data_IF_638529243280
#
_entry.id   IF_638529243280
#
_cell.length_a   1.000
_cell.length_b   1.000
_cell.length_c   1.000
_cell.angle_alpha   90.00
_cell.angle_beta   90.00
_cell.angle_gamma   90.00
#
_symmetry.space_group_name_H-M   'P 1'
#
loop_
_entity.id
_entity.type
_entity.pdbx_description
1 polymer ?
#
# COMPACT_ATOMS: atom_id res chain seq x y z
N UNK A 1 -24.65 0.79 23.51
CA UNK A 1 -23.71 0.47 22.65
C UNK A 1 -22.89 -0.36 23.90
N UNK A 2 -22.70 -1.43 23.03
CA UNK A 2 -21.99 -2.76 23.43
C UNK A 2 -20.20 -2.74 23.49
N UNK A 3 -19.82 -2.04 24.18
CA UNK A 3 -18.59 -2.22 24.10
C UNK A 3 -17.39 -2.80 24.35
N UNK A 4 -17.69 -4.20 23.03
CA UNK A 4 -16.63 -5.38 23.43
C UNK A 4 -15.27 -5.46 23.28
N UNK A 5 -14.89 -4.32 22.83
CA UNK A 5 -13.49 -4.26 22.33
C UNK A 5 -13.07 -3.06 22.75
N UNK A 6 -13.81 -2.59 23.87
CA UNK A 6 -13.57 -1.41 24.64
C UNK A 6 -13.86 0.31 23.67
N UNK A 7 -13.59 1.30 24.72
CA UNK A 7 -13.43 2.54 23.71
C UNK A 7 -12.17 3.16 23.57
N UNK A 8 -12.30 3.67 22.13
CA UNK A 8 -10.99 4.49 22.16
C UNK A 8 -11.12 5.72 22.98
N UNK A 9 -9.51 6.45 22.98
CA UNK A 9 -9.22 7.81 23.72
C UNK A 9 -10.51 9.00 23.60
N UNK A 10 -11.44 8.59 22.84
CA UNK A 10 -12.24 9.52 22.33
C UNK A 10 -13.47 8.88 23.47
N UNK A 11 -13.85 8.30 23.64
CA UNK A 11 -14.77 7.14 24.43
C UNK A 11 -15.87 6.75 23.16
N UNK A 12 -15.58 6.61 22.22
CA UNK A 12 -16.15 5.85 21.13
C UNK A 12 -15.95 3.84 21.12
N UNK A 13 -16.78 3.67 20.48
CA UNK A 13 -16.52 2.18 20.31
C UNK A 13 -16.16 1.65 19.65
N UNK A 14 -14.35 0.95 20.07
CA UNK A 14 -13.58 0.18 19.18
C UNK A 14 -14.35 -0.60 18.12
N UNK A 15 -15.04 -1.23 18.37
CA UNK A 15 -15.89 -2.30 17.75
C UNK A 15 -16.60 -1.68 16.52
N UNK A 16 -17.73 -0.94 16.62
CA UNK A 16 -18.50 -0.07 15.41
C UNK A 16 -17.14 0.77 14.66
N UNK A 17 -16.30 1.01 15.58
CA UNK A 17 -15.45 2.28 14.41
C UNK A 17 -14.41 1.01 13.45
N UNK A 18 -14.25 -0.02 13.98
CA UNK A 18 -13.97 -1.13 13.21
C UNK A 18 -14.71 -1.46 12.18
N UNK A 19 -16.15 -2.30 12.48
CA UNK A 19 -17.08 -2.71 11.60
C UNK A 19 -16.99 -1.71 10.34
N UNK A 20 -16.98 -0.79 10.97
CA UNK A 20 -17.08 0.55 9.69
C UNK A 20 -16.12 0.99 8.62
N UNK A 21 -15.24 0.88 9.51
CA UNK A 21 -13.64 0.71 8.11
C UNK A 21 -13.66 -0.32 7.70
N UNK A 22 -13.54 -1.89 8.41
CA UNK A 22 -13.33 -2.98 7.43
C UNK A 22 -13.94 -3.15 6.27
N UNK A 23 -15.32 -2.54 5.96
CA UNK A 23 -15.86 -2.93 5.14
C UNK A 23 -15.59 -1.97 3.67
N UNK A 24 -14.88 -1.02 3.84
CA UNK A 24 -14.47 0.06 2.60
C UNK A 24 -13.02 -0.99 2.37
N UNK A 25 -12.55 -1.14 3.35
CA UNK A 25 -10.77 -1.85 3.20
C UNK A 25 -10.55 -2.90 2.02
N UNK A 26 -11.67 -3.85 2.79
CA UNK A 26 -12.26 -5.16 2.32
C UNK A 26 -12.51 -4.86 1.03
N UNK A 27 -13.43 -3.87 0.67
CA UNK A 27 -13.93 -3.88 -0.47
C UNK A 27 -12.79 -3.42 -1.71
N UNK A 28 -11.95 -2.42 -1.47
CA UNK A 28 -10.68 -1.68 -1.72
C UNK A 28 -9.79 -2.79 -2.13
N UNK A 29 -9.31 -3.15 -1.18
CA UNK A 29 -8.86 -4.57 -0.82
C UNK A 29 -8.71 -5.20 -2.15
N UNK A 30 -10.34 -6.37 -2.46
CA UNK A 30 -10.22 -6.99 -2.85
C UNK A 30 -10.07 -6.36 -4.75
N UNK A 31 -10.63 -5.54 -5.04
CA UNK A 31 -10.41 -5.18 -6.43
C UNK A 31 -9.48 -4.82 -6.85
N UNK A 32 -8.36 -4.39 -6.10
CA UNK A 32 -6.90 -4.26 -6.32
C UNK A 32 -6.29 -5.48 -6.15
N UNK A 33 -6.39 -6.84 -5.26
CA UNK A 33 -5.84 -8.02 -5.85
C UNK A 33 -6.41 -8.67 -6.57
N UNK A 34 -7.62 -8.54 -7.39
CA UNK A 34 -8.11 -9.07 -8.77
C UNK A 34 -7.43 -8.20 -9.76
N UNK A 35 -7.12 -7.21 -9.80
CA UNK A 35 -6.61 -6.43 -10.66
C UNK A 35 -4.76 -6.75 -10.74
N UNK A 36 -4.51 -7.02 -9.85
CA UNK A 36 -3.08 -6.70 -9.13
C UNK A 36 -2.82 -7.96 -10.34
N UNK A 37 -3.51 -8.97 -9.96
CA UNK A 37 -3.08 -10.20 -9.95
C UNK A 37 -3.61 -10.67 -11.59
N UNK A 38 -4.74 -9.96 -11.97
CA UNK A 38 -4.52 -10.08 -13.76
C UNK A 38 -3.44 -9.41 -14.63
N UNK A 39 -3.32 -8.39 -14.05
CA UNK A 39 -2.21 -7.93 -14.67
C UNK A 39 -0.68 -8.04 -14.13
N UNK A 40 -0.26 -8.76 -13.12
CA UNK A 40 0.82 -9.25 -12.74
C UNK A 40 0.85 -10.83 -13.71
N UNK A 41 0.03 -11.77 -13.61
CA UNK A 41 -0.20 -12.82 -14.39
C UNK A 41 -0.25 -12.87 -15.77
N UNK A 42 -0.38 -11.54 -16.29
CA UNK A 42 -0.57 -11.67 -17.57
C UNK A 42 0.92 -11.05 -17.97
N UNK A 43 1.28 -10.08 -17.28
CA UNK A 43 2.93 -9.38 -17.48
C UNK A 43 3.98 -10.58 -17.44
N UNK A 44 3.69 -11.24 -16.23
CA UNK A 44 4.27 -12.41 -15.92
C UNK A 44 4.64 -13.59 -16.71
N UNK A 45 3.39 -14.23 -17.16
CA UNK A 45 3.54 -15.13 -18.13
C UNK A 45 4.09 -14.68 -19.82
N UNK A 46 3.68 -13.37 -19.85
CA UNK A 46 4.69 -12.86 -20.99
C UNK A 46 6.11 -12.43 -20.74
N UNK A 47 6.20 -11.96 -19.74
CA UNK A 47 7.72 -12.25 -19.33
C UNK A 47 8.79 -13.43 -19.36
N UNK A 48 7.95 -14.61 -19.12
CA UNK A 48 8.09 -15.96 -18.81
C UNK A 48 8.38 -16.46 -20.18
N UNK A 49 7.74 -16.21 -21.37
CA UNK A 49 7.78 -16.77 -22.64
C UNK A 49 8.70 -15.81 -23.74
N UNK A 50 8.98 -14.73 -23.16
CA UNK A 50 9.65 -13.73 -23.89
C UNK A 50 11.05 -14.29 -24.10
N UNK A 51 12.13 -13.88 -25.31
CA UNK A 51 13.68 -14.05 -25.34
C UNK A 51 14.25 -13.14 -24.38
N UNK A 52 15.31 -13.58 -23.85
CA UNK A 52 16.51 -13.89 -22.71
C UNK A 52 16.34 -11.83 -22.42
N UNK A 53 16.46 -11.50 -23.26
CA UNK A 53 16.49 -9.84 -22.76
C UNK A 53 15.22 -9.21 -22.43
N UNK A 54 14.06 -9.90 -22.73
CA UNK A 54 12.54 -9.10 -22.08
C UNK A 54 12.41 -9.59 -20.72
N UNK A 55 12.98 -10.89 -20.50
CA UNK A 55 13.21 -11.40 -19.22
C UNK A 55 13.85 -10.50 -18.44
N UNK A 56 14.84 -10.34 -18.93
CA UNK A 56 15.95 -9.83 -17.85
C UNK A 56 15.07 -8.19 -17.44
N UNK A 57 14.68 -7.30 -18.30
CA UNK A 57 13.82 -6.26 -18.07
C UNK A 57 13.23 -6.39 -17.18
N UNK A 58 12.29 -7.41 -16.97
CA UNK A 58 11.33 -7.66 -16.14
C UNK A 58 11.79 -7.89 -14.55
N UNK A 59 12.87 -8.71 -14.61
CA UNK A 59 13.44 -8.81 -13.35
C UNK A 59 14.27 -7.30 -12.70
N UNK A 60 14.73 -6.88 -13.84
CA UNK A 60 15.59 -5.45 -13.04
C UNK A 60 14.30 -4.47 -12.62
N UNK A 61 13.19 -4.17 -13.74
CA UNK A 61 12.33 -3.52 -12.88
C UNK A 61 11.52 -3.23 -11.50
N UNK A 62 11.80 -4.91 -11.69
CA UNK A 62 11.17 -5.71 -9.65
C UNK A 62 12.49 -5.39 -8.68
N UNK A 63 13.41 -5.49 -9.23
CA UNK A 63 14.54 -5.31 -8.05
C UNK A 63 15.07 -3.43 -8.09
N UNK A 64 14.54 -2.76 -8.97
CA UNK A 64 14.46 -1.40 -8.96
C UNK A 64 13.60 -0.73 -7.76
N UNK A 65 12.18 -1.12 -8.00
CA UNK A 65 11.34 -1.36 -7.00
C UNK A 65 11.37 -1.73 -5.84
N UNK A 66 12.52 -2.91 -5.80
CA UNK A 66 12.07 -3.31 -4.21
C UNK A 66 13.75 -3.08 -3.94
N UNK A 67 14.80 -2.36 -4.36
CA UNK A 67 16.09 -1.54 -3.67
C UNK A 67 15.54 -0.66 -3.01
N UNK A 68 14.34 0.35 -3.46
CA UNK A 68 14.42 1.46 -2.03
C UNK A 68 13.21 0.92 -1.39
N UNK A 69 13.75 0.46 0.25
CA UNK A 69 12.94 0.65 1.62
C UNK A 69 11.55 1.63 1.47
N UNK A 70 10.90 1.40 1.47
CA UNK A 70 9.22 1.70 1.73
C UNK A 70 9.71 3.36 2.68
N UNK A 71 10.07 2.61 4.01
CA UNK A 71 10.70 3.38 5.05
C UNK A 71 11.43 4.65 4.97
N UNK A 72 12.23 4.47 3.88
CA UNK A 72 13.11 5.41 3.53
C UNK A 72 12.82 6.82 2.70
N UNK A 73 11.61 6.28 1.73
CA UNK A 73 10.71 7.18 0.48
C UNK A 73 9.93 7.82 1.34
N UNK A 74 8.93 6.90 2.12
CA UNK A 74 8.29 7.73 3.29
C UNK A 74 8.94 9.17 4.14
N UNK A 75 10.12 8.66 4.27
CA UNK A 75 10.77 9.77 5.00
C UNK A 75 11.36 11.16 4.49
N UNK A 76 12.10 10.36 3.34
CA UNK A 76 12.16 11.79 2.30
C UNK A 76 10.91 12.33 2.05
N UNK A 77 9.55 11.83 1.35
CA UNK A 77 8.59 12.47 0.77
C UNK A 77 8.24 13.64 1.97
N UNK A 78 8.23 13.04 3.52
CA UNK A 78 7.55 13.68 4.44
C UNK A 78 8.62 15.03 4.76
N UNK A 79 9.68 15.02 5.02
CA UNK A 79 10.72 15.82 4.82
C UNK A 79 10.70 16.85 3.52
N UNK A 80 10.36 16.41 2.79
CA UNK A 80 10.02 17.06 1.39
C UNK A 80 8.54 18.15 0.99
N UNK A 81 7.36 17.79 1.67
CA UNK A 81 6.30 17.79 2.15
C UNK A 81 5.91 18.41 3.37
N UNK A 82 6.96 18.54 4.46
CA UNK A 82 6.58 19.12 6.11
C UNK A 82 6.85 21.02 5.32
N UNK A 83 5.82 21.40 5.77
CA UNK A 83 5.94 22.75 4.82
C UNK A 83 6.77 23.04 6.20
N UNK A 84 7.72 23.14 5.93
CA UNK A 84 9.22 23.87 6.86
C UNK A 84 9.01 25.69 7.46
N UNK A 85 8.17 25.98 7.26
CA UNK A 85 7.28 27.56 7.41
C UNK A 85 6.49 27.71 8.43
N UNK A 86 5.83 27.04 9.11
CA UNK A 86 4.78 26.86 10.29
C UNK A 86 5.38 27.01 12.43
N UNK A 87 6.51 26.95 11.59
CA UNK A 87 7.33 26.91 13.18
C UNK A 87 8.78 27.77 13.24
N UNK A 88 8.98 28.67 12.12
CA UNK A 88 9.77 29.84 12.98
C UNK A 88 9.36 31.07 12.78
N UNK A 89 7.79 31.28 13.40
CA UNK A 89 7.47 32.19 13.49
C UNK A 89 6.49 31.84 14.85
#
# INVERSE_FOLDING_TARGET
MVALLGTDVLGRDVLSNLLAGSRTTLITAFFVVIITMFLGVTTGIGAALSPRWFNRTAIYSIDIVLALPAVLLRLCLQQYMAPQLLLQL
#
